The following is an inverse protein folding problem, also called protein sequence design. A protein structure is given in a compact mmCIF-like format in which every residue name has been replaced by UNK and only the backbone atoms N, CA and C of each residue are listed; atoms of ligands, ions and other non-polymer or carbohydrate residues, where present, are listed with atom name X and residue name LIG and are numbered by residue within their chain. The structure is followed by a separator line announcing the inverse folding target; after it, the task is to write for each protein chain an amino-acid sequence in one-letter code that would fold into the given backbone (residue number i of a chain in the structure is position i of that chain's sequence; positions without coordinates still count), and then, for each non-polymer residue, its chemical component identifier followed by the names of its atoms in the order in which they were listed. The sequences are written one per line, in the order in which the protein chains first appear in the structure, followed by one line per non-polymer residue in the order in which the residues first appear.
data_IF_398423146703
#
_entry.id   IF_398423146703
#
_cell.length_a   1.000
_cell.length_b   1.000
_cell.length_c   1.000
_cell.angle_alpha   90.00
_cell.angle_beta   90.00
_cell.angle_gamma   90.00
#
_symmetry.space_group_name_H-M   'P 1'
#
loop_
_entity.id
_entity.type
_entity.pdbx_description
1 polymer ?
#
# COMPACT_ATOMS: atom_id res chain seq x y z
N UNK A 1 -21.75 31.16 -11.56
CA UNK A 1 -21.90 29.99 -12.95
C UNK A 1 -20.56 29.29 -12.76
N UNK A 2 -20.27 28.55 -11.97
CA UNK A 2 -19.11 27.49 -11.92
C UNK A 2 -19.75 26.61 -12.84
N UNK A 3 -18.97 26.14 -13.77
CA UNK A 3 -18.59 25.51 -14.60
C UNK A 3 -18.35 23.97 -14.08
N UNK A 4 -19.67 22.83 -13.84
CA UNK A 4 -19.06 21.46 -13.46
C UNK A 4 -17.99 21.09 -14.42
N UNK A 5 -16.81 20.49 -14.01
CA UNK A 5 -15.95 19.92 -15.05
C UNK A 5 -16.60 18.28 -15.64
N UNK A 6 -16.26 17.88 -16.45
CA UNK A 6 -17.32 16.69 -17.03
C UNK A 6 -16.95 15.69 -15.91
N UNK A 7 -17.13 14.43 -15.74
CA UNK A 7 -16.40 13.31 -15.07
C UNK A 7 -15.42 12.91 -15.60
N UNK A 8 -14.31 13.18 -15.70
CA UNK A 8 -13.05 12.10 -15.43
C UNK A 8 -13.30 11.01 -15.50
N UNK A 9 -13.85 10.28 -16.95
CA UNK A 9 -13.86 8.91 -17.32
C UNK A 9 -12.61 7.97 -16.81
N UNK A 10 -12.52 8.19 -15.34
CA UNK A 10 -10.93 6.91 -14.84
C UNK A 10 -11.01 5.62 -16.29
N UNK A 11 -9.66 5.74 -16.65
CA UNK A 11 -9.98 4.53 -17.47
C UNK A 11 -10.14 3.44 -16.86
N UNK A 12 -10.55 2.17 -17.33
CA UNK A 12 -11.16 0.73 -16.86
C UNK A 12 -10.00 -0.02 -16.45
N UNK A 13 -10.22 -0.67 -14.88
CA UNK A 13 -8.79 -0.86 -14.14
C UNK A 13 -8.95 -2.77 -15.03
N UNK A 14 -9.78 -2.80 -15.84
CA UNK A 14 -9.56 -4.42 -16.15
C UNK A 14 -10.21 -4.13 -17.85
N UNK A 15 -9.41 -4.67 -18.42
CA UNK A 15 -9.97 -4.39 -19.93
C UNK A 15 -10.20 -5.90 -20.55
N UNK A 16 -11.73 -6.29 -20.96
CA UNK A 16 -11.69 -7.80 -21.50
C UNK A 16 -11.80 -7.83 -23.24
N UNK A 17 -10.45 -8.02 -23.50
CA UNK A 17 -10.50 -7.81 -25.50
C UNK A 17 -10.72 -9.12 -25.91
N UNK A 18 -10.99 -10.40 -25.40
CA UNK A 18 -11.65 -11.67 -25.97
C UNK A 18 -12.67 -12.48 -24.69
N UNK A 19 -13.77 -12.72 -25.43
CA UNK A 19 -14.60 -13.57 -24.44
C UNK A 19 -14.62 -14.59 -24.72
N UNK A 20 -14.11 -15.49 -24.44
CA UNK A 20 -14.61 -16.98 -24.06
C UNK A 20 -13.24 -18.09 -23.43
N UNK A 21 -12.95 -17.40 -22.16
CA UNK A 21 -11.74 -18.45 -21.25
C UNK A 21 -12.56 -19.53 -21.25
N UNK A 22 -11.80 -20.81 -20.76
CA UNK A 22 -12.13 -22.01 -20.24
C UNK A 22 -12.60 -21.88 -19.02
N UNK A 23 -13.43 -22.78 -18.04
CA UNK A 23 -13.64 -22.81 -17.09
C UNK A 23 -12.54 -22.74 -16.01
N UNK A 24 -12.09 -23.11 -16.13
CA UNK A 24 -10.50 -23.10 -15.69
C UNK A 24 -9.52 -21.73 -15.51
N UNK A 25 -9.52 -21.75 -16.96
CA UNK A 25 -9.20 -20.02 -17.01
C UNK A 25 -9.57 -18.73 -16.39
N UNK A 26 -10.95 -19.09 -16.53
CA UNK A 26 -11.72 -18.01 -15.23
C UNK A 26 -11.50 -18.54 -14.03
N UNK A 27 -11.17 -19.35 -13.60
CA UNK A 27 -11.40 -19.63 -12.24
C UNK A 27 -10.29 -19.27 -12.17
N UNK A 28 -8.93 -19.25 -12.84
CA UNK A 28 -7.65 -19.12 -12.37
C UNK A 28 -7.39 -17.67 -12.49
N UNK A 29 -8.53 -16.40 -13.16
CA UNK A 29 -8.49 -15.32 -13.34
C UNK A 29 -9.03 -14.44 -11.62
N UNK A 30 -10.25 -15.29 -11.01
CA UNK A 30 -10.84 -15.09 -10.32
C UNK A 30 -9.86 -15.23 -8.77
N UNK A 31 -9.06 -16.50 -8.62
CA UNK A 31 -8.05 -16.79 -7.90
C UNK A 31 -7.49 -15.54 -7.66
N UNK A 32 -6.99 -15.21 -8.83
CA UNK A 32 -5.57 -14.40 -8.52
C UNK A 32 -6.05 -13.42 -7.95
N UNK A 33 -6.97 -12.44 -8.86
CA UNK A 33 -7.80 -10.96 -8.55
C UNK A 33 -8.34 -11.04 -6.45
N UNK A 34 -8.57 -12.30 -6.46
CA UNK A 34 -9.06 -12.55 -4.87
C UNK A 34 -7.97 -12.70 -3.84
N UNK A 35 -6.77 -13.24 -4.38
CA UNK A 35 -5.39 -13.42 -3.77
C UNK A 35 -4.78 -12.18 -3.49
N UNK A 36 -4.69 -10.98 -4.72
CA UNK A 36 -4.35 -10.06 -4.65
C UNK A 36 -5.28 -8.55 -3.84
N UNK A 37 -6.28 -9.08 -3.29
CA UNK A 37 -7.69 -8.38 -2.81
C UNK A 37 -6.91 -8.65 -1.70
N UNK A 38 -7.26 -10.04 -1.32
CA UNK A 38 -6.84 -10.17 0.52
C UNK A 38 -5.65 -9.80 1.06
N UNK A 39 -4.13 -9.91 0.30
CA UNK A 39 -3.10 -9.56 0.29
C UNK A 39 -3.67 -7.80 0.75
N UNK A 40 -3.94 -7.23 -0.62
CA UNK A 40 -4.23 -5.59 0.35
C UNK A 40 -5.22 -5.36 1.32
N UNK A 41 -5.99 -6.15 1.89
CA UNK A 41 -6.57 -5.91 2.95
C UNK A 41 -5.53 -6.34 4.25
N UNK A 42 -4.67 -7.44 4.40
CA UNK A 42 -4.37 -7.62 5.05
C UNK A 42 -2.22 -6.68 5.15
N UNK A 43 -2.28 -5.72 3.86
CA UNK A 43 -1.70 -4.75 3.86
C UNK A 43 -2.11 -3.85 4.98
N UNK A 44 -3.07 -3.28 4.29
CA UNK A 44 -3.69 -2.31 5.23
C UNK A 44 -3.89 -2.45 6.74
N UNK A 45 -4.36 -3.53 7.28
CA UNK A 45 -4.56 -3.90 8.97
C UNK A 45 -3.24 -3.79 9.39
N UNK A 46 -2.00 -3.93 8.77
CA UNK A 46 -0.54 -4.08 9.23
C UNK A 46 -0.28 -2.50 9.52
N UNK A 47 0.22 -2.22 11.26
CA UNK A 47 0.53 -0.84 11.09
C UNK A 47 1.08 -0.15 10.78
N UNK A 48 1.18 0.27 9.93
CA UNK A 48 2.33 1.30 8.98
C UNK A 48 3.27 2.11 10.54
N UNK A 49 4.64 1.41 10.40
CA UNK A 49 5.73 1.68 11.24
C UNK A 49 5.54 3.01 11.17
N UNK A 50 5.21 3.90 12.23
CA UNK A 50 5.36 5.50 12.59
C UNK A 50 7.26 5.98 11.48
N UNK A 51 7.08 6.35 10.91
CA UNK A 51 7.98 7.36 10.36
C UNK A 51 8.87 7.84 11.21
N UNK A 52 10.21 7.64 11.12
CA UNK A 52 11.15 8.09 11.71
C UNK A 52 10.79 9.80 12.52
N UNK A 53 10.59 10.11 11.68
CA UNK A 53 10.12 11.59 11.62
C UNK A 53 8.78 11.87 12.44
N UNK A 54 7.88 10.99 12.86
CA UNK A 54 7.13 11.19 13.58
C UNK A 54 7.31 10.66 14.54
N UNK A 55 8.26 9.91 15.43
CA UNK A 55 8.20 9.32 16.52
C UNK A 55 8.59 10.29 17.55
N UNK A 56 8.14 10.33 18.71
CA UNK A 56 8.08 11.62 19.64
C UNK A 56 9.15 11.36 20.22
N UNK A 57 9.65 9.92 20.24
CA UNK A 57 11.05 9.65 21.06
C UNK A 57 12.21 10.81 20.64
N UNK A 58 12.15 11.21 19.29
CA UNK A 58 13.03 11.97 18.74
C UNK A 58 13.26 13.34 19.42
N UNK A 59 11.73 13.86 20.58
CA UNK A 59 11.71 15.12 21.01
C UNK A 59 13.10 14.90 22.38
N UNK A 60 13.04 13.62 22.81
CA UNK A 60 13.12 13.58 24.07
C UNK A 60 15.06 13.39 24.24
N UNK A 61 15.90 13.97 24.73
CA UNK A 61 17.05 14.27 25.05
C UNK A 61 18.04 12.79 25.48
N UNK A 62 17.20 11.85 25.52
CA UNK A 62 17.76 10.31 26.09
C UNK A 62 16.84 9.29 24.97
N UNK A 63 16.64 10.02 23.80
CA UNK A 63 15.76 8.49 23.05
C UNK A 63 16.90 7.27 22.77
N UNK A 64 15.94 6.31 23.37
CA UNK A 64 17.07 5.14 23.18
C UNK A 64 17.26 4.64 21.72
N UNK A 65 18.63 4.60 21.57
CA UNK A 65 18.61 3.87 20.07
C UNK A 65 18.26 2.47 19.55
N UNK A 66 17.70 2.53 18.63
CA UNK A 66 16.57 1.33 18.41
C UNK A 66 17.25 0.17 18.34
N UNK A 67 17.47 -0.81 18.97
CA UNK A 67 17.74 -1.87 18.60
C UNK A 67 17.06 -2.79 17.50
N UNK A 68 18.10 -3.47 17.10
CA UNK A 68 17.71 -4.38 15.55
C UNK A 68 17.72 -3.56 14.12
N UNK A 69 17.26 -4.75 13.25
CA UNK A 69 17.59 -4.47 11.99
C UNK A 69 17.25 -2.96 11.35
N UNK A 70 16.60 -2.40 12.20
CA UNK A 70 16.07 -1.05 11.78
C UNK A 70 17.34 -0.02 12.30
N UNK A 71 17.69 -0.21 13.37
CA UNK A 71 18.51 0.54 14.23
C UNK A 71 19.90 1.08 12.83
N UNK A 72 20.01 0.38 12.01
CA UNK A 72 21.70 1.21 11.00
C UNK A 72 20.57 2.24 10.44
N UNK A 73 19.23 2.16 9.62
CA UNK A 73 18.50 2.99 9.18
C UNK A 73 18.19 4.48 9.71
N UNK A 74 18.38 4.10 11.47
CA UNK A 74 18.32 5.58 12.15
C UNK A 74 19.67 6.55 11.88
N UNK A 75 20.66 5.60 12.10
CA UNK A 75 21.74 6.12 12.31
C UNK A 75 22.39 7.44 11.16
N UNK A 76 21.58 7.28 10.19
CA UNK A 76 22.03 8.24 8.40
C UNK A 76 21.24 9.65 9.11
N UNK A 77 20.69 10.15 10.30
CA UNK A 77 19.63 11.17 10.44
C UNK A 77 20.49 12.02 11.38
N UNK A 78 19.91 13.17 10.99
CA UNK A 78 20.33 14.51 12.35
C UNK A 78 19.90 13.98 13.65
N UNK A 79 20.91 14.26 14.50
CA UNK A 79 20.38 14.32 16.21
C UNK A 79 20.17 16.02 16.50
#
# INVERSE_FOLDING_TARGET
MSAQEPPQRRAPWLRIVRGDPSPEELAALVAVLAARAAASRAAASRPTPASGWTDRAWGLRSAPLPRGSQGWRASAWPR
#
